data_IF_030084708967
#
_entry.id   IF_030084708967
#
_cell.length_a   1.000
_cell.length_b   1.000
_cell.length_c   1.000
_cell.angle_alpha   90.00
_cell.angle_beta   90.00
_cell.angle_gamma   90.00
#
_symmetry.space_group_name_H-M   'P 1'
#
loop_
_entity.id
_entity.type
_entity.pdbx_description
1 polymer ?
#
# COMPACT_ATOMS: atom_id res chain seq x y z
N UNK A 1 10.69 -17.86 -11.87
CA UNK A 1 11.78 -17.06 -10.19
C UNK A 1 11.64 -15.67 -10.91
N UNK A 2 10.90 -15.10 -9.61
CA UNK A 2 10.67 -13.33 -9.72
C UNK A 2 11.78 -12.64 -8.81
N UNK A 3 11.51 -11.66 -8.25
CA UNK A 3 12.44 -10.87 -7.49
C UNK A 3 11.85 -10.71 -5.91
N UNK A 4 12.88 -10.44 -5.13
CA UNK A 4 12.72 -10.43 -4.00
C UNK A 4 13.30 -9.37 -3.35
N UNK A 5 12.94 -8.02 -2.93
CA UNK A 5 13.29 -7.04 -1.91
C UNK A 5 13.11 -6.85 -0.56
N UNK A 6 13.93 -6.44 0.41
CA UNK A 6 12.96 -5.52 1.58
C UNK A 6 12.79 -4.20 1.28
N UNK A 7 11.49 -4.40 1.93
CA UNK A 7 10.51 -2.74 2.00
C UNK A 7 10.34 -2.34 3.04
N UNK A 8 10.18 -1.11 3.44
CA UNK A 8 9.57 -0.67 4.78
C UNK A 8 8.18 -0.18 4.71
N UNK A 9 7.35 -0.20 5.86
CA UNK A 9 6.04 0.31 6.42
C UNK A 9 6.12 1.57 6.81
N UNK A 10 5.23 2.59 7.20
CA UNK A 10 5.04 2.97 8.52
C UNK A 10 5.20 4.85 8.56
N UNK A 11 5.62 5.13 6.97
CA UNK A 11 5.56 6.45 6.80
C UNK A 11 7.04 6.44 7.21
N UNK A 12 7.60 8.36 7.21
CA UNK A 12 8.31 8.85 7.97
C UNK A 12 8.29 9.09 9.21
N UNK A 13 9.32 8.39 9.97
CA UNK A 13 9.40 8.92 11.29
C UNK A 13 9.36 10.83 11.74
N UNK A 14 8.51 10.90 12.90
CA UNK A 14 8.46 12.37 13.04
C UNK A 14 7.65 12.93 12.09
N UNK A 15 7.08 12.42 11.17
CA UNK A 15 6.68 13.54 9.89
C UNK A 15 4.69 13.32 10.06
N UNK A 16 4.64 14.47 9.33
CA UNK A 16 2.51 13.88 9.22
C UNK A 16 2.52 13.04 9.02
N UNK A 17 3.36 11.73 7.82
CA UNK A 17 3.32 10.61 6.77
C UNK A 17 3.88 9.53 7.72
N UNK A 18 3.99 9.95 9.63
CA UNK A 18 4.13 8.85 10.43
C UNK A 18 2.89 7.79 10.75
N UNK A 19 2.96 6.64 9.81
CA UNK A 19 1.89 6.05 10.51
C UNK A 19 2.50 4.48 10.85
N UNK A 20 1.47 4.00 12.35
CA UNK A 20 1.95 2.92 13.01
C UNK A 20 2.09 1.90 12.31
N UNK A 21 2.73 0.85 12.77
CA UNK A 21 3.26 -0.56 12.27
C UNK A 21 2.32 -1.74 12.54
N UNK A 22 0.33 -1.36 12.64
CA UNK A 22 -0.33 -1.87 12.91
C UNK A 22 -0.91 -2.40 11.77
N UNK A 23 -1.91 -3.51 11.93
CA UNK A 23 -2.31 -4.28 10.80
C UNK A 23 -3.38 -3.50 9.93
N UNK A 24 -4.05 -2.77 10.45
CA UNK A 24 -5.00 -2.56 9.15
C UNK A 24 -4.28 -0.93 8.97
N UNK A 25 -3.54 -0.57 9.50
CA UNK A 25 -2.95 0.94 9.03
C UNK A 25 -2.06 -0.06 7.69
N UNK A 26 -1.37 -0.40 7.79
CA UNK A 26 -0.40 -1.44 7.01
C UNK A 26 -1.20 -2.16 5.81
N UNK A 27 -2.17 -2.79 5.97
CA UNK A 27 -2.85 -2.85 5.12
C UNK A 27 -3.68 -2.02 4.06
N UNK A 28 -4.08 -0.35 4.67
CA UNK A 28 -4.58 0.48 4.29
C UNK A 28 -3.63 1.05 3.41
N UNK A 29 -1.86 1.12 3.66
CA UNK A 29 -0.88 1.85 2.77
C UNK A 29 -0.85 0.86 1.56
N UNK A 30 -0.71 -0.55 1.54
CA UNK A 30 -1.24 -1.04 0.80
C UNK A 30 -2.07 -0.86 -0.27
N UNK A 31 -3.21 -1.25 -0.17
CA UNK A 31 -4.39 -0.87 -0.85
C UNK A 31 -4.43 0.11 -1.44
N UNK A 32 -4.12 1.66 -0.81
CA UNK A 32 -4.34 2.68 -1.23
C UNK A 32 -3.46 3.15 -2.17
N UNK A 33 -1.97 2.75 -1.72
CA UNK A 33 -0.67 3.68 -2.15
C UNK A 33 -0.23 4.67 -1.20
N UNK A 34 -1.20 4.74 0.00
CA UNK A 34 -0.84 6.25 0.81
C UNK A 34 -0.56 5.77 1.99
N UNK A 35 -0.05 6.84 3.11
CA UNK A 35 0.23 6.49 4.25
C UNK A 35 -1.09 6.66 5.22
N UNK A 36 -1.09 7.19 6.65
CA UNK A 36 -1.79 6.72 7.41
C UNK A 36 -3.11 8.39 7.42
N UNK A 37 -1.78 9.71 7.31
CA UNK A 37 -2.12 10.62 7.29
C UNK A 37 -3.45 11.38 6.16
N UNK A 38 -3.26 10.32 4.99
CA UNK A 38 -4.43 10.33 3.63
C UNK A 38 -5.60 9.42 4.08
N UNK A 39 -5.53 8.39 4.23
CA UNK A 39 -6.36 7.34 4.22
C UNK A 39 -6.74 6.92 5.81
N UNK A 40 -6.39 7.63 6.76
CA UNK A 40 -7.21 7.76 7.99
C UNK A 40 -7.84 7.00 9.00
N UNK A 41 -6.61 5.40 8.43
CA UNK A 41 -6.47 4.28 9.47
C UNK A 41 -5.44 4.31 10.58
N UNK A 42 -5.53 4.50 11.82
CA UNK A 42 -4.34 3.89 12.82
C UNK A 42 -4.16 3.26 13.64
N UNK A 43 -5.51 2.47 13.31
CA UNK A 43 -5.40 1.24 14.34
C UNK A 43 -6.48 0.30 14.28
N UNK A 44 -6.17 -0.77 14.47
CA UNK A 44 -7.36 -2.13 14.19
C UNK A 44 -8.90 -1.79 14.53
N UNK A 45 -9.12 -1.04 15.01
CA UNK A 45 -10.61 -0.05 15.47
C UNK A 45 -11.24 -0.15 14.02
N UNK A 46 -10.84 0.63 13.01
CA UNK A 46 -11.19 1.17 12.16
C UNK A 46 -12.05 2.13 12.14
N UNK A 47 -12.28 2.81 13.17
CA UNK A 47 -13.08 4.20 13.25
C UNK A 47 -13.47 5.01 12.04
N UNK A 48 -13.13 5.37 11.54
CA UNK A 48 -13.07 6.31 10.14
C UNK A 48 -12.56 6.72 8.94
N UNK A 49 -12.49 5.34 8.23
CA UNK A 49 -11.55 5.38 6.97
C UNK A 49 -11.65 6.27 5.78
N UNK A 50 -10.67 7.19 5.40
CA UNK A 50 -11.14 8.14 4.01
C UNK A 50 -11.13 7.60 2.82
N UNK A 51 -12.11 7.06 2.28
CA UNK A 51 -12.07 6.46 1.32
C UNK A 51 -12.03 7.38 -0.11
N UNK A 52 -12.19 8.40 -0.09
CA UNK A 52 -11.58 9.19 -1.18
C UNK A 52 -10.30 8.96 -1.77
N UNK A 53 -9.35 8.52 -0.95
CA UNK A 53 -8.06 8.23 -1.10
C UNK A 53 -8.94 6.26 -2.03
N UNK A 54 -8.86 6.41 -2.92
CA UNK A 54 -9.10 4.82 -3.70
C UNK A 54 -8.30 4.02 -3.63
N UNK A 55 -8.98 2.66 -3.12
CA UNK A 55 -7.89 1.76 -3.03
C UNK A 55 -8.09 1.14 -4.25
N UNK A 56 -7.41 0.55 -4.56
CA UNK A 56 -7.13 -0.77 -5.57
C UNK A 56 -8.43 -1.57 -6.50
N UNK A 57 -8.87 -1.99 -5.35
CA UNK A 57 -10.44 -2.38 -6.32
C UNK A 57 -11.48 -1.31 -6.77
N UNK A 58 -11.43 -0.08 -5.73
CA UNK A 58 -12.40 0.94 -6.47
C UNK A 58 -12.05 1.11 -7.39
N UNK A 59 -10.52 1.52 -7.97
CA UNK A 59 -10.10 2.25 -8.84
C UNK A 59 -10.27 1.38 -10.16
N UNK A 60 -9.93 -0.55 -9.99
CA UNK A 60 -10.48 -1.10 -10.69
C UNK A 60 -11.86 -1.42 -11.47
N UNK A 61 -12.98 -0.99 -10.41
CA UNK A 61 -14.25 -1.54 -10.35
C UNK A 61 -14.89 0.18 -11.66
N UNK A 62 -14.33 1.02 -10.93
CA UNK A 62 -14.52 2.47 -11.82
C UNK A 62 -13.72 2.66 -13.08
N UNK A 63 -12.89 2.25 -13.23
CA UNK A 63 -12.13 1.94 -14.59
C UNK A 63 -13.04 1.15 -15.42
N UNK A 64 -13.25 -0.11 -14.72
CA UNK A 64 -13.69 -1.59 -15.61
C UNK A 64 -14.83 -2.10 -14.80
N UNK A 65 -16.26 -1.91 -14.79
CA UNK A 65 -17.04 -2.25 -13.66
C UNK A 65 -17.11 -3.87 -13.90
N UNK A 66 -17.31 -4.53 -15.04
CA UNK A 66 -16.87 -5.82 -15.39
C UNK A 66 -16.35 -7.00 -14.60
N UNK A 67 -14.93 -6.45 -14.65
CA UNK A 67 -14.15 -7.17 -13.86
C UNK A 67 -13.99 -7.49 -12.57
N UNK A 68 -13.71 -8.99 -12.15
CA UNK A 68 -13.82 -9.39 -11.26
C UNK A 68 -13.14 -9.34 -10.44
N UNK A 69 -13.53 -8.83 -9.10
CA UNK A 69 -12.56 -8.96 -7.74
C UNK A 69 -12.74 -9.72 -6.61
N UNK A 70 -12.04 -10.50 -6.06
CA UNK A 70 -12.19 -11.23 -4.70
C UNK A 70 -11.35 -10.73 -3.65
N UNK A 71 -12.04 -11.52 -2.40
CA UNK A 71 -10.86 -11.39 -1.25
C UNK A 71 -11.40 -12.81 -0.54
N UNK A 72 -10.00 -13.38 0.07
CA UNK A 72 -9.81 -14.40 0.96
C UNK A 72 -9.21 -13.84 1.89
N UNK A 73 -10.06 -13.91 3.29
CA UNK A 73 -9.77 -13.53 4.16
C UNK A 73 -10.00 -13.97 5.64
N UNK A 74 -8.92 -13.92 6.62
CA UNK A 74 -9.10 -14.57 8.25
C UNK A 74 -9.82 -13.27 8.85
N UNK A 75 -10.00 -12.37 8.58
CA UNK A 75 -10.57 -11.21 9.15
C UNK A 75 -11.24 -10.21 7.97
N UNK A 76 -12.30 -10.67 8.75
CA UNK A 76 -13.82 -9.57 7.78
C UNK A 76 -13.57 -8.51 7.54
N UNK A 77 -12.99 -7.13 8.61
CA UNK A 77 -13.22 -5.87 8.64
C UNK A 77 -12.06 -5.68 7.06
N UNK A 78 -11.00 -6.67 6.68
CA UNK A 78 -10.76 -6.20 5.17
C UNK A 78 -11.23 -6.08 4.24
N UNK A 79 -12.33 -6.64 4.51
CA UNK A 79 -13.62 -6.33 3.29
C UNK A 79 -14.50 -5.14 3.91
N UNK A 80 -15.46 -5.32 4.85
CA UNK A 80 -16.30 -4.51 5.33
C UNK A 80 -16.10 -3.12 5.68
N UNK A 81 -14.75 -3.24 6.58
CA UNK A 81 -14.26 -1.98 6.87
C UNK A 81 -12.87 -1.16 6.36
N UNK A 82 -12.10 -1.81 5.49
CA UNK A 82 -11.06 -1.58 4.72
C UNK A 82 -11.17 -0.97 3.62
N UNK A 83 -11.95 -2.01 2.61
CA UNK A 83 -12.00 -1.43 1.56
C UNK A 83 -13.47 -1.18 1.20
N UNK A 84 -14.13 -0.92 2.59
CA UNK A 84 -15.45 -0.29 2.43
C UNK A 84 -16.91 -1.04 1.61
N UNK A 85 -16.74 -2.50 1.56
CA UNK A 85 -18.15 -3.21 0.92
C UNK A 85 -19.15 -2.53 0.44
N UNK A 86 -19.79 -2.53 -0.32
CA UNK A 86 -21.02 -2.28 0.01
C UNK A 86 -21.07 -0.67 0.32
N UNK A 87 -20.19 0.10 0.95
CA UNK A 87 -20.32 1.45 1.41
C UNK A 87 -20.57 2.54 0.19
N UNK A 88 -21.80 3.79 0.23
CA UNK A 88 -21.67 4.22 -0.77
C UNK A 88 -20.03 5.58 -0.76
N UNK A 89 -19.65 5.89 0.34
CA UNK A 89 -18.96 6.72 0.32
C UNK A 89 -17.40 5.64 0.07
N UNK A 90 -17.38 4.42 -0.26
CA UNK A 90 -16.37 3.58 -0.60
C UNK A 90 -16.64 3.56 -1.84
N UNK A 91 -17.17 4.10 -3.07
CA UNK A 91 -17.83 4.13 -4.36
C UNK A 91 -18.56 2.56 -4.50
N UNK A 92 -19.06 2.18 -3.40
CA UNK A 92 -20.22 0.98 -3.49
C UNK A 92 -19.56 -0.29 -4.28
N UNK A 93 -18.45 -0.78 -4.10
CA UNK A 93 -17.85 -1.47 -4.37
C UNK A 93 -17.99 -2.79 -3.87
N UNK A 94 -18.44 -3.94 -4.47
CA UNK A 94 -19.02 -5.52 -4.20
C UNK A 94 -18.29 -6.44 -4.70
N UNK A 95 -17.41 -7.50 -4.18
CA UNK A 95 -17.04 -8.37 -4.44
C UNK A 95 -17.85 -9.53 -5.22
N UNK A 96 -17.33 -10.31 -6.22
CA UNK A 96 -17.63 -11.27 -6.84
C UNK A 96 -17.46 -12.34 -6.18
N UNK A 97 -16.43 -12.62 -5.65
CA UNK A 97 -16.51 -13.83 -4.51
C UNK A 97 -15.49 -13.12 -3.16
N UNK A 98 -16.16 -13.83 -2.05
CA UNK A 98 -15.45 -13.12 -1.16
C UNK A 98 -15.40 -14.72 -0.14
N UNK A 99 -14.74 -14.82 0.42
CA UNK A 99 -14.41 -16.33 1.58
C UNK A 99 -13.62 -15.76 2.60
N UNK A 100 -14.47 -15.19 3.60
CA UNK A 100 -14.12 -14.62 4.65
C UNK A 100 -15.37 -14.84 6.26
N UNK A 101 -15.48 -14.56 7.17
CA UNK A 101 -16.25 -14.26 8.69
C UNK A 101 -16.04 -15.37 8.85
N UNK A 102 -15.07 -16.71 8.77
CA UNK A 102 -14.83 -17.82 9.76
C UNK A 102 -14.23 -17.64 11.14
N UNK A 103 -13.34 -15.85 10.68
CA UNK A 103 -13.52 -16.40 12.51
C UNK A 103 -14.22 -15.29 13.15
N UNK A 104 -15.85 -14.97 12.77
CA UNK A 104 -17.25 -14.94 13.55
C UNK A 104 -17.83 -16.41 14.00
N UNK A 105 -17.24 -17.33 13.11
CA UNK A 105 -17.77 -18.72 13.49
C UNK A 105 -17.22 -19.84 14.62
N UNK A 106 -17.31 -19.25 15.59
CA UNK A 106 -17.03 -20.13 16.95
C UNK A 106 -17.39 -21.51 16.67
N UNK A 107 -18.42 -22.00 16.17
CA UNK A 107 -18.67 -22.87 16.35
C UNK A 107 -17.90 -24.17 15.35
N UNK A 108 -17.95 -23.55 13.96
CA UNK A 108 -16.81 -24.18 13.59
C UNK A 108 -15.50 -24.29 13.41
N UNK A 109 -14.95 -22.75 14.40
CA UNK A 109 -13.25 -22.32 14.78
C UNK A 109 -13.60 -21.93 15.85
N UNK A 110 -13.78 -23.36 16.91
CA UNK A 110 -13.68 -22.73 18.33
C UNK A 110 -12.33 -22.13 18.91
N UNK A 111 -12.56 -20.95 19.41
CA UNK A 111 -11.21 -20.59 20.00
C UNK A 111 -10.33 -21.12 21.09
N UNK A 112 -9.38 -21.39 20.93
CA UNK A 112 -8.20 -21.59 21.62
C UNK A 112 -7.24 -21.20 22.41
N UNK A 113 -6.60 -21.60 23.19
CA UNK A 113 -5.87 -20.63 24.09
C UNK A 113 -4.39 -20.24 23.06
N UNK A 114 -4.24 -21.40 22.17
CA UNK A 114 -2.92 -21.09 21.29
C UNK A 114 -3.30 -20.40 19.83
N UNK A 115 -4.90 -19.80 19.52
CA UNK A 115 -4.50 -19.51 18.72
C UNK A 115 -4.86 -20.63 17.04
N UNK A 116 -4.82 -21.70 17.72
CA UNK A 116 -5.22 -23.01 16.39
C UNK A 116 -6.12 -22.78 15.85
N UNK A 117 -6.94 -22.50 15.74
CA UNK A 117 -8.12 -22.06 15.19
C UNK A 117 -7.83 -20.90 13.97
N UNK A 118 -6.80 -19.98 14.32
CA UNK A 118 -6.44 -19.47 12.90
C UNK A 118 -6.01 -20.10 12.08
N UNK A 119 -5.06 -20.50 12.19
CA UNK A 119 -4.28 -22.03 11.47
C UNK A 119 -5.40 -22.62 10.85
N UNK A 120 -6.72 -23.26 10.73
CA UNK A 120 -7.01 -23.74 10.65
C UNK A 120 -8.43 -23.06 9.52
N UNK A 121 -8.52 -21.51 9.84
CA UNK A 121 -9.46 -20.62 8.72
C UNK A 121 -8.14 -20.32 7.95
N UNK A 122 -7.03 -20.04 7.80
CA UNK A 122 -5.98 -19.56 7.21
C UNK A 122 -6.02 -20.88 5.83
N UNK A 123 -6.20 -22.18 6.20
CA UNK A 123 -6.09 -23.71 5.67
C UNK A 123 -7.22 -23.53 4.50
N UNK A 124 -8.52 -23.18 5.22
CA UNK A 124 -9.49 -22.88 4.76
C UNK A 124 -9.41 -21.86 3.73
N UNK A 125 -9.53 -20.39 4.00
CA UNK A 125 -8.92 -19.05 3.12
C UNK A 125 -8.33 -19.73 1.87
N UNK A 126 -6.96 -20.68 2.47
CA UNK A 126 -6.03 -20.97 1.41
C UNK A 126 -6.77 -21.93 0.20
N UNK A 127 -7.76 -23.14 0.71
CA UNK A 127 -8.25 -24.14 0.16
C UNK A 127 -9.40 -23.57 -1.31
N UNK A 128 -9.91 -22.04 -0.92
CA UNK A 128 -10.90 -21.51 -1.34
C UNK A 128 -10.11 -20.65 -2.39
N UNK A 129 -9.21 -20.12 -1.93
CA UNK A 129 -8.21 -19.27 -2.81
C UNK A 129 -7.93 -20.32 -4.44
N UNK A 130 -6.97 -21.54 -3.95
CA UNK A 130 -6.96 -22.06 -4.82
C UNK A 130 -8.10 -22.53 -6.04
N UNK A 131 -8.77 -22.95 -5.54
CA UNK A 131 -10.38 -23.67 -6.26
C UNK A 131 -10.75 -22.37 -7.32
N UNK A 132 -11.24 -20.80 -6.25
CA UNK A 132 -11.10 -19.61 -7.23
C UNK A 132 -10.28 -19.38 -8.05
N UNK A 133 -9.08 -19.02 -8.19
CA UNK A 133 -8.04 -19.46 -8.84
C UNK A 133 -8.07 -20.32 -10.67
N UNK A 134 -8.45 -21.51 -9.95
CA UNK A 134 -8.58 -22.71 -10.81
C UNK A 134 -9.57 -21.96 -11.95
N UNK A 135 -10.92 -22.28 -10.78
CA UNK A 135 -11.90 -22.11 -11.76
C UNK A 135 -12.49 -21.02 -12.39
N UNK A 136 -12.52 -19.81 -11.84
CA UNK A 136 -12.89 -18.75 -11.82
C UNK A 136 -12.17 -17.58 -12.41
N UNK A 137 -10.77 -17.19 -11.63
CA UNK A 137 -9.69 -16.54 -12.25
C UNK A 137 -10.00 -15.05 -12.17
N UNK A 138 -10.26 -14.68 -11.01
CA UNK A 138 -11.12 -12.93 -11.04
C UNK A 138 -9.32 -12.37 -11.36
N UNK A 139 -10.29 -11.11 -11.50
CA UNK A 139 -8.99 -9.94 -12.59
C UNK A 139 -8.07 -9.21 -11.38
N UNK A 140 -8.54 -9.39 -10.16
CA UNK A 140 -7.60 -8.96 -8.83
C UNK A 140 -8.31 -9.56 -7.73
N UNK A 141 -6.90 -10.37 -6.72
CA UNK A 141 -7.48 -11.07 -5.71
C UNK A 141 -6.84 -10.32 -4.27
N UNK A 142 -7.27 -10.20 -3.24
CA UNK A 142 -6.57 -10.07 -2.38
C UNK A 142 -6.40 -11.52 -0.99
N UNK A 143 -5.50 -11.95 -0.91
CA UNK A 143 -5.11 -12.93 0.35
C UNK A 143 -4.70 -12.33 1.70
N UNK A 144 -5.39 -13.05 2.34
CA UNK A 144 -4.91 -12.61 3.83
C UNK A 144 -4.88 -14.10 4.92
N UNK A 145 -4.00 -13.94 5.52
CA UNK A 145 -3.51 -15.04 6.18
C UNK A 145 -2.96 -14.46 7.31
N UNK A 146 -3.28 -14.82 8.87
CA UNK A 146 -2.88 -14.44 10.08
C UNK A 146 -1.95 -15.17 11.03
N UNK A 147 -2.03 -16.13 10.76
CA UNK A 147 -2.01 -17.58 12.06
C UNK A 147 -0.27 -16.86 12.74
N UNK A 148 0.51 -16.36 11.63
CA UNK A 148 1.91 -16.40 11.94
C UNK A 148 2.29 -15.11 13.10
N UNK A 149 1.29 -14.50 12.64
CA UNK A 149 1.49 -13.07 13.52
C UNK A 149 0.34 -13.64 15.03
N UNK A 150 -0.43 -14.01 15.07
CA UNK A 150 -0.45 -14.84 16.41
C UNK A 150 0.43 -15.30 17.21
N UNK A 151 1.11 -16.34 16.15
CA UNK A 151 2.58 -17.41 16.83
C UNK A 151 3.50 -16.45 17.18
N UNK A 152 3.37 -15.26 16.13
CA UNK A 152 4.53 -14.31 17.10
C UNK A 152 4.44 -13.77 18.01
N UNK A 153 2.92 -13.05 18.42
CA UNK A 153 2.44 -12.30 19.64
C UNK A 153 2.65 -14.04 20.65
N UNK A 154 2.21 -14.65 20.73
CA UNK A 154 2.29 -15.85 21.76
C UNK A 154 4.25 -16.42 22.40
N UNK A 155 4.77 -16.34 21.19
CA UNK A 155 5.99 -17.03 20.96
C UNK A 155 7.31 -16.14 20.41
N UNK A 156 7.52 -15.29 20.28
CA UNK A 156 8.27 -14.25 20.13
C UNK A 156 9.16 -15.18 18.76
N UNK A 157 10.30 -14.90 18.63
CA UNK A 157 11.66 -15.34 17.86
C UNK A 157 11.74 -16.82 18.42
N UNK A 158 10.95 -18.18 17.64
CA UNK A 158 11.04 -19.02 18.26
C UNK A 158 10.79 -20.40 17.43
N UNK A 159 11.04 -21.47 17.92
CA UNK A 159 10.70 -23.00 16.50
C UNK A 159 9.39 -23.01 16.20
N UNK A 160 8.06 -22.74 17.22
CA UNK A 160 6.52 -22.74 16.48
C UNK A 160 6.69 -21.37 15.57
N UNK A 161 7.30 -20.00 15.98
CA UNK A 161 7.01 -19.08 14.94
C UNK A 161 8.28 -19.36 13.52
N UNK A 162 8.97 -19.91 13.66
CA UNK A 162 9.31 -20.82 12.44
C UNK A 162 8.84 -22.26 11.80
N UNK A 163 7.80 -22.69 12.60
CA UNK A 163 7.03 -23.96 12.36
C UNK A 163 5.68 -23.22 10.97
N UNK A 164 5.19 -21.92 11.75
CA UNK A 164 4.37 -21.44 11.46
C UNK A 164 4.54 -20.88 9.83
N UNK A 165 5.94 -19.98 9.88
CA UNK A 165 6.26 -19.87 8.75
C UNK A 165 6.46 -21.17 7.65
N UNK A 166 7.11 -22.49 8.04
CA UNK A 166 6.86 -23.39 6.98
C UNK A 166 5.32 -23.72 6.65
N UNK A 167 4.13 -23.53 7.48
CA UNK A 167 3.05 -23.71 6.92
C UNK A 167 2.55 -22.79 6.12
N UNK A 168 3.06 -21.33 6.42
CA UNK A 168 2.55 -19.96 5.21
C UNK A 168 3.23 -20.96 3.82
N UNK A 169 4.29 -21.48 4.07
CA UNK A 169 5.12 -21.21 2.46
C UNK A 169 4.35 -22.90 2.17
N UNK A 170 4.01 -23.39 2.45
CA UNK A 170 3.17 -24.72 1.78
C UNK A 170 2.08 -23.90 1.55
N UNK A 171 0.83 -22.99 2.08
CA UNK A 171 -0.54 -22.72 1.79
C UNK A 171 0.09 -21.87 0.38
N UNK A 172 1.18 -20.84 0.58
CA UNK A 172 1.45 -20.22 -0.76
C UNK A 172 1.69 -21.07 -1.61
N UNK A 173 2.15 -22.18 -1.72
CA UNK A 173 2.83 -23.22 -2.53
C UNK A 173 1.43 -23.78 -3.41
N UNK A 174 0.57 -23.80 -2.98
CA UNK A 174 -0.62 -24.48 -3.01
C UNK A 174 -1.17 -23.09 -4.27
N UNK A 175 -1.10 -22.08 -3.76
CA UNK A 175 -1.65 -20.58 -4.39
C UNK A 175 -1.09 -20.75 -5.48
N UNK A 176 0.15 -20.79 -5.39
CA UNK A 176 1.49 -20.86 -6.90
C UNK A 176 1.25 -21.72 -8.25
N UNK A 177 0.71 -23.23 -7.24
CA UNK A 177 0.39 -24.17 -8.21
C UNK A 177 -1.32 -23.79 -9.02
N UNK A 178 -1.79 -22.88 -8.31
CA UNK A 178 -3.26 -22.87 -9.12
C UNK A 178 -3.01 -21.70 -10.04
N UNK A 179 -2.23 -20.56 -9.53
CA UNK A 179 -1.65 -19.23 -10.59
C UNK A 179 -0.70 -20.22 -11.84
N UNK A 180 0.06 -21.19 -11.99
CA UNK A 180 0.89 -21.63 -12.93
C UNK A 180 0.19 -22.54 -13.58
N UNK A 181 -1.20 -23.10 -12.90
CA UNK A 181 -2.18 -24.43 -13.59
C UNK A 181 -2.62 -23.02 -14.71
N UNK A 182 -3.02 -21.91 -14.64
CA UNK A 182 -3.71 -21.07 -14.66
C UNK A 182 -3.17 -20.52 -16.20
N UNK A 183 -1.94 -19.97 -15.95
CA UNK A 183 -0.65 -19.63 -16.83
C UNK A 183 -0.30 -20.68 -18.26
N UNK A 184 -0.30 -21.90 -17.34
CA UNK A 184 0.12 -22.95 -18.78
C UNK A 184 -1.52 -23.51 -19.31
N UNK A 185 -2.19 -23.34 -18.95
CA UNK A 185 -4.04 -24.17 -19.43
C UNK A 185 -4.78 -23.01 -20.12
N UNK A 186 -3.97 -21.59 -20.22
CA UNK A 186 -5.45 -20.22 -20.12
C UNK A 186 -4.66 -19.60 -21.07
N UNK A 187 -3.01 -19.76 -21.15
CA UNK A 187 -2.62 -18.24 -21.38
C UNK A 187 -2.25 -16.93 -20.51
N UNK A 188 -2.71 -16.79 -19.69
CA UNK A 188 -3.08 -15.93 -18.77
C UNK A 188 -1.40 -15.31 -18.35
N UNK A 189 -1.53 -14.22 -18.03
CA UNK A 189 -0.67 -12.89 -17.83
C UNK A 189 -0.89 -12.57 -16.07
N UNK A 190 -0.23 -13.10 -15.27
CA UNK A 190 -0.42 -13.14 -14.01
C UNK A 190 0.52 -12.18 -13.08
N UNK A 191 0.69 -11.12 -12.18
CA UNK A 191 1.09 -10.51 -11.02
C UNK A 191 0.91 -11.38 -9.79
N UNK A 192 1.81 -11.63 -9.20
CA UNK A 192 1.47 -12.48 -7.64
C UNK A 192 2.99 -11.18 -7.06
N UNK A 193 1.99 -10.81 -6.25
CA UNK A 193 3.12 -9.83 -5.46
C UNK A 193 2.79 -10.47 -4.03
N UNK A 194 3.44 -10.80 -3.17
CA UNK A 194 3.81 -11.55 -1.93
C UNK A 194 4.49 -10.71 -0.73
N UNK A 195 3.90 -10.18 0.31
CA UNK A 195 4.51 -9.00 1.10
C UNK A 195 3.60 -9.11 2.84
N UNK A 196 4.11 -8.08 3.78
CA UNK A 196 3.60 -8.29 4.82
C UNK A 196 3.85 -6.67 5.33
N UNK A 197 2.14 -6.42 6.43
CA UNK A 197 2.16 -5.47 6.87
C UNK A 197 2.68 -4.72 7.64
N UNK A 198 3.82 -5.45 8.62
CA UNK A 198 4.96 -5.18 9.16
C UNK A 198 5.93 -6.25 9.74
N UNK A 199 6.75 -5.49 10.67
CA UNK A 199 7.49 -6.83 11.26
C UNK A 199 7.20 -6.47 12.96
N UNK A 200 8.50 -6.83 13.77
CA UNK A 200 7.94 -7.05 15.68
C UNK A 200 9.04 -6.86 15.86
N UNK A 201 8.71 -6.10 16.99
CA UNK A 201 9.33 -5.59 18.23
C UNK A 201 10.84 -6.21 18.58
N UNK A 202 11.83 -5.27 18.13
CA UNK A 202 13.58 -5.72 18.23
C UNK A 202 13.84 -6.57 19.56
N UNK A 203 12.85 -6.65 20.42
CA UNK A 203 13.23 -7.23 21.91
C UNK A 203 13.00 -8.64 22.34
N UNK A 204 11.69 -8.26 22.12
CA UNK A 204 10.61 -9.53 22.07
C UNK A 204 10.61 -10.60 20.84
N UNK A 205 10.53 -9.94 20.10
CA UNK A 205 9.83 -10.39 18.68
C UNK A 205 8.09 -10.98 18.95
N UNK A 206 7.70 -10.38 20.14
CA UNK A 206 5.86 -10.37 20.44
C UNK A 206 4.61 -9.31 20.24
N UNK A 207 5.70 -8.22 19.82
CA UNK A 207 4.89 -7.08 19.64
C UNK A 207 5.01 -6.02 18.41
N UNK A 208 4.27 -5.05 17.91
CA UNK A 208 4.50 -4.37 16.78
C UNK A 208 3.69 -2.71 16.91
N UNK A 209 3.89 -1.76 16.30
CA UNK A 209 3.22 -0.66 16.27
C UNK A 209 3.65 0.54 16.85
N UNK A 210 5.03 0.36 16.92
CA UNK A 210 6.28 1.33 17.29
C UNK A 210 6.91 1.64 15.56
N UNK A 211 8.13 2.19 16.02
CA UNK A 211 8.78 2.61 14.33
C UNK A 211 9.81 2.16 14.85
N UNK A 212 10.52 0.94 15.59
CA UNK A 212 12.16 0.68 15.05
C UNK A 212 11.93 0.03 14.19
N UNK A 213 13.32 0.12 13.46
CA UNK A 213 13.87 -0.22 11.93
C UNK A 213 13.13 -1.70 11.79
N UNK A 214 13.19 -2.58 13.23
CA UNK A 214 12.61 -4.11 12.44
C UNK A 214 10.99 -4.14 13.12
N UNK A 215 10.49 -3.39 13.35
CA UNK A 215 8.74 -3.48 13.15
C UNK A 215 8.56 -2.66 12.06
N UNK A 216 9.40 -1.29 11.17
CA UNK A 216 9.04 -1.04 10.06
C UNK A 216 9.23 -2.01 8.89
N UNK A 217 10.13 -3.01 9.32
CA UNK A 217 10.94 -4.06 7.85
C UNK A 217 9.83 -4.71 7.79
N UNK A 218 9.46 -5.15 6.22
CA UNK A 218 9.00 -6.12 5.55
C UNK A 218 10.00 -6.50 4.52
N UNK A 219 8.67 -6.99 3.61
CA UNK A 219 9.67 -7.51 2.18
C UNK A 219 8.53 -7.77 1.00
N UNK A 220 9.13 -7.63 0.15
CA UNK A 220 8.18 -7.77 -1.52
C UNK A 220 9.05 -8.45 -2.26
N UNK A 221 7.80 -9.72 -2.59
CA UNK A 221 8.34 -10.76 -3.61
C UNK A 221 7.30 -10.55 -4.91
N UNK A 222 7.85 -10.36 -5.84
CA UNK A 222 7.00 -10.32 -7.30
C UNK A 222 7.33 -11.47 -8.20
N UNK A 223 6.56 -11.97 -8.70
CA UNK A 223 6.65 -13.27 -9.65
C UNK A 223 7.13 -12.51 -11.42
N UNK A 224 7.34 -11.23 -11.60
CA UNK A 224 7.86 -10.72 -12.73
C UNK A 224 9.42 -10.84 -12.75
N UNK A 225 10.13 -11.15 -13.52
CA UNK A 225 11.36 -10.53 -13.78
C UNK A 225 11.89 -9.16 -14.13
N UNK A 226 11.15 -8.63 -15.13
CA UNK A 226 11.30 -7.14 -15.65
C UNK A 226 10.28 -6.24 -14.33
N UNK A 227 11.81 -5.80 -13.65
CA UNK A 227 11.02 -4.97 -12.70
C UNK A 227 12.26 -3.46 -13.25
N UNK A 228 11.78 -3.05 -12.69
CA UNK A 228 12.03 -1.54 -13.39
C UNK A 228 13.55 -1.25 -12.02
N UNK A 229 14.44 -0.14 -12.78
CA UNK A 229 16.04 0.52 -12.31
C UNK A 229 15.52 0.60 -10.89
N UNK A 230 14.01 1.33 -10.24
CA UNK A 230 13.75 1.96 -8.89
C UNK A 230 13.80 0.44 -7.95
N UNK A 231 13.30 -0.27 -8.67
CA UNK A 231 12.68 -2.24 -8.07
C UNK A 231 14.11 -1.75 -7.77
N UNK A 232 14.93 -1.91 -8.58
CA UNK A 232 16.48 -2.88 -8.66
C UNK A 232 17.58 -1.77 -7.60
N UNK A 233 17.34 -0.67 -7.58
CA UNK A 233 18.45 0.43 -7.04
C UNK A 233 17.89 0.95 -5.53
N UNK A 234 16.83 0.86 -5.22
CA UNK A 234 16.36 2.16 -4.25
C UNK A 234 15.86 0.80 -3.18
N UNK A 235 15.76 1.32 -2.01
CA UNK A 235 14.86 0.49 -0.73
C UNK A 235 13.32 0.96 -1.07
N UNK A 236 12.25 0.01 -0.93
CA UNK A 236 11.13 -0.15 -1.40
C UNK A 236 10.10 0.39 -0.05
N UNK A 237 8.58 0.41 -0.73
CA UNK A 237 7.78 0.67 0.75
C UNK A 237 6.56 0.15 0.33
N UNK A 238 5.67 -0.17 1.14
CA UNK A 238 4.17 -0.89 0.86
C UNK A 238 3.77 0.15 0.23
N UNK A 239 3.45 0.92 0.50
CA UNK A 239 2.59 2.04 -1.11
C UNK A 239 3.07 2.47 -2.50
N UNK A 240 4.27 1.32 -2.85
CA UNK A 240 4.75 1.11 -4.15
C UNK A 240 3.51 0.12 -4.78
N UNK A 241 3.03 -0.72 -3.68
CA UNK A 241 2.31 -1.83 -4.44
C UNK A 241 1.27 -1.26 -5.18
N UNK A 242 0.45 -0.22 -4.93
CA UNK A 242 -0.85 -0.03 -5.70
C UNK A 242 -0.65 0.42 -7.04
N UNK A 243 0.39 1.29 -7.12
CA UNK A 243 0.64 2.09 -8.46
C UNK A 243 0.97 0.70 -9.53
N UNK A 244 2.12 -0.52 -8.78
CA UNK A 244 2.56 -1.22 -9.54
C UNK A 244 1.30 -2.57 -9.82
N UNK A 245 0.23 -2.36 -9.12
CA UNK A 245 -0.59 -2.83 -9.60
C UNK A 245 -1.70 -2.70 -10.48
N UNK A 246 -1.86 -1.02 -10.44
CA UNK A 246 -2.68 -0.43 -11.22
C UNK A 246 -2.30 -0.23 -13.00
N UNK A 247 -0.58 -0.13 -12.91
CA UNK A 247 0.08 -0.50 -14.28
C UNK A 247 -0.40 -1.82 -14.68
N UNK A 248 0.16 -3.04 -13.88
CA UNK A 248 0.16 -4.27 -14.42
C UNK A 248 -1.47 -4.27 -14.79
N UNK A 249 -2.49 -3.92 -14.18
CA UNK A 249 -4.00 -3.85 -14.97
C UNK A 249 -3.87 -2.94 -15.89
N UNK A 250 -3.32 -2.36 -16.20
CA UNK A 250 -3.66 -0.79 -17.17
C UNK A 250 -4.77 0.24 -16.77
N UNK A 251 -4.54 0.24 -15.38
CA UNK A 251 -5.53 1.23 -14.72
C UNK A 251 -5.34 2.36 -14.87
N UNK A 252 -6.46 3.20 -15.41
CA UNK A 252 -6.11 4.56 -15.48
C UNK A 252 -6.55 5.69 -14.33
N UNK A 253 -5.66 5.52 -13.37
CA UNK A 253 -5.63 6.22 -12.31
C UNK A 253 -5.96 7.28 -12.41
N UNK A 254 -6.96 8.21 -12.26
CA UNK A 254 -7.62 9.68 -12.31
C UNK A 254 -6.58 11.04 -11.33
N UNK A 255 -6.69 12.25 -12.42
CA UNK A 255 -5.19 12.95 -12.18
C UNK A 255 -5.54 13.43 -10.72
N UNK A 256 -6.66 13.64 -9.95
CA UNK A 256 -6.74 13.88 -8.91
C UNK A 256 -6.19 12.50 -7.71
N UNK A 257 -5.98 11.75 -7.82
CA UNK A 257 -5.59 10.46 -7.16
C UNK A 257 -4.43 10.19 -7.34
N UNK A 258 -3.94 10.27 -8.61
CA UNK A 258 -2.62 10.28 -9.01
C UNK A 258 -1.12 11.19 -8.10
N UNK A 259 -1.98 12.08 -8.15
CA UNK A 259 -1.34 13.16 -7.11
C UNK A 259 -1.26 13.20 -5.64
N UNK A 260 -2.24 12.16 -5.33
CA UNK A 260 -2.02 11.65 -3.87
C UNK A 260 -0.91 10.33 -3.59
N UNK A 261 -0.70 9.63 -4.39
CA UNK A 261 -0.23 8.33 -4.41
C UNK A 261 1.04 8.56 -3.93
N UNK A 262 1.74 7.75 -2.94
CA UNK A 262 3.17 8.35 -2.16
C UNK A 262 3.78 7.38 -2.91
N UNK A 263 3.60 6.10 -3.24
CA UNK A 263 4.55 5.23 -3.91
C UNK A 263 4.69 5.35 -5.37
N UNK A 264 5.94 4.76 -5.96
CA UNK A 264 6.42 4.51 -7.06
C UNK A 264 6.21 2.95 -7.91
N UNK A 265 5.74 2.88 -9.33
CA UNK A 265 5.40 1.59 -9.13
C UNK A 265 6.90 0.82 -9.87
N UNK A 266 6.60 -0.09 -9.54
CA UNK A 266 7.71 -1.13 -9.42
C UNK A 266 8.18 -2.09 -10.83
N UNK A 267 7.15 -1.96 -11.71
CA UNK A 267 7.19 -2.34 -12.71
C UNK A 267 7.32 -1.05 -14.34
N UNK A 268 7.71 -1.92 -15.18
CA UNK A 268 7.68 -0.58 -16.53
C UNK A 268 7.95 0.78 -16.19
N UNK A 269 8.20 1.52 -17.40
CA UNK A 269 9.05 2.68 -17.39
C UNK A 269 8.48 3.92 -16.24
N UNK A 270 9.61 4.75 -15.38
CA UNK A 270 9.36 5.69 -14.52
C UNK A 270 10.25 6.64 -14.93
N UNK A 271 9.36 8.11 -14.84
CA UNK A 271 10.32 9.10 -14.92
C UNK A 271 11.30 9.73 -13.79
N UNK A 272 10.80 9.46 -12.81
CA UNK A 272 11.34 10.04 -11.46
C UNK A 272 11.20 9.31 -9.92
N UNK A 273 11.69 9.16 -9.27
CA UNK A 273 11.49 8.94 -7.83
C UNK A 273 12.40 9.44 -6.88
N UNK A 274 12.12 9.22 -5.61
CA UNK A 274 12.87 9.81 -4.07
C UNK A 274 12.84 11.19 -4.21
N UNK A 275 11.50 11.96 -4.25
CA UNK A 275 11.19 13.35 -4.15
C UNK A 275 12.00 13.68 -2.32
N UNK A 276 12.72 15.19 -2.51
CA UNK A 276 12.74 15.74 -1.30
C UNK A 276 12.58 17.07 -1.56
N UNK A 277 11.93 17.71 -0.24
CA UNK A 277 11.87 19.12 -0.31
C UNK A 277 12.17 19.80 1.15
N UNK A 278 13.18 20.87 0.61
CA UNK A 278 13.25 21.90 1.93
C UNK A 278 12.93 23.20 1.80
N UNK A 279 12.43 23.78 2.58
CA UNK A 279 11.86 25.65 3.11
C UNK A 279 13.22 25.95 3.08
N UNK A 280 13.75 26.88 1.98
CA UNK A 280 14.29 28.27 2.68
C UNK A 280 14.12 29.24 2.43
N UNK A 281 13.34 30.00 3.54
CA UNK A 281 12.62 31.46 3.77
C UNK A 281 11.28 31.25 2.73
N UNK A 282 11.28 32.01 1.85
CA UNK A 282 10.54 32.04 0.86
C UNK A 282 10.20 31.07 -0.80
N UNK A 283 11.26 30.32 -0.13
CA UNK A 283 11.59 29.42 -1.80
C UNK A 283 11.69 27.96 -1.03
N UNK A 284 10.85 26.87 -2.24
CA UNK A 284 11.22 25.39 -2.06
C UNK A 284 12.31 24.72 -2.78
N UNK A 285 13.41 24.06 -2.34
CA UNK A 285 14.50 23.57 -3.46
C UNK A 285 13.32 21.95 -3.24
N UNK A 286 13.49 21.39 -4.77
CA UNK A 286 12.69 20.62 -4.17
C UNK A 286 13.79 19.57 -5.20
N UNK A 287 14.36 18.19 -5.13
CA UNK A 287 15.59 17.15 -5.55
C UNK A 287 14.67 16.13 -6.12
N UNK A 288 15.11 15.27 -7.15
CA UNK A 288 14.44 13.80 -7.51
C UNK A 288 15.25 12.86 -7.81
N UNK A 289 15.34 12.12 -8.16
CA UNK A 289 15.92 10.84 -9.20
C UNK A 289 15.64 10.69 -10.03
N UNK A 290 16.27 11.10 -11.32
CA UNK A 290 15.80 11.10 -12.51
C UNK A 290 16.10 9.70 -13.42
N UNK A 291 14.85 8.77 -14.13
CA UNK A 291 15.21 7.47 -14.13
C UNK A 291 14.56 7.87 -16.21
N UNK A 292 14.65 9.00 -16.59
CA UNK A 292 14.68 9.29 -17.92
C UNK A 292 15.89 10.28 -18.10
N UNK A 293 16.54 10.10 -19.68
CA UNK A 293 17.29 11.33 -19.58
C UNK A 293 16.64 12.16 -20.52
N UNK A 294 15.67 12.34 -21.18
CA UNK A 294 14.63 13.18 -21.81
C UNK A 294 13.45 13.40 -21.48
N UNK A 295 13.33 14.60 -21.33
CA UNK A 295 12.05 14.91 -20.89
C UNK A 295 11.57 16.15 -19.94
N UNK A 296 10.93 16.13 -19.23
CA UNK A 296 10.42 17.28 -18.79
C UNK A 296 9.62 17.05 -17.08
N UNK A 297 10.04 16.98 -16.15
CA UNK A 297 9.53 17.17 -14.79
C UNK A 297 8.42 18.51 -14.67
N UNK A 298 7.38 18.28 -14.52
CA UNK A 298 6.56 19.53 -14.12
C UNK A 298 6.19 20.09 -12.61
N UNK A 299 6.16 21.13 -11.99
CA UNK A 299 6.17 20.93 -10.65
C UNK A 299 4.83 21.80 -9.79
N UNK A 300 4.19 21.21 -9.43
CA UNK A 300 2.87 21.96 -9.31
C UNK A 300 2.62 22.00 -7.47
N UNK A 301 2.38 23.42 -7.11
CA UNK A 301 2.01 23.43 -5.66
C UNK A 301 0.40 23.35 -5.07
N UNK A 302 0.29 22.61 -4.25
CA UNK A 302 -1.31 23.61 -3.62
C UNK A 302 -0.89 23.64 -2.21
N UNK A 303 -1.77 24.61 -1.75
CA UNK A 303 -2.17 25.29 -0.37
C UNK A 303 -3.65 24.75 0.20
N UNK A 304 -4.03 23.99 -0.78
CA UNK A 304 -5.01 23.23 0.02
C UNK A 304 -5.42 21.30 0.43
N UNK A 305 -5.81 21.35 1.27
CA UNK A 305 -6.27 19.75 0.92
C UNK A 305 -7.91 19.67 1.41
N UNK A 306 -8.29 19.57 0.24
CA UNK A 306 -9.88 19.44 -0.26
C UNK A 306 -10.09 18.17 -1.04
N UNK A 307 -8.86 17.38 -0.90
CA UNK A 307 -9.21 15.59 -1.46
C UNK A 307 -9.21 15.11 -0.15
N UNK A 308 -9.22 15.03 1.03
CA UNK A 308 -9.27 14.47 2.26
C UNK A 308 -10.94 14.48 2.18
N UNK A 309 -11.81 15.19 1.60
CA UNK A 309 -13.02 15.89 1.79
C UNK A 309 -13.74 15.39 0.71
N UNK A 310 -13.38 15.04 -0.35
CA UNK A 310 -13.49 14.89 -1.64
C UNK A 310 -13.71 15.45 -2.65
N UNK A 311 -13.11 16.97 -2.63
CA UNK A 311 -13.14 18.02 -3.24
C UNK A 311 -12.28 17.80 -4.30
N UNK A 312 -11.28 18.67 -5.03
CA UNK A 312 -10.11 19.04 -5.96
C UNK A 312 -9.20 19.77 -4.88
N UNK A 313 -7.85 19.72 -5.14
CA UNK A 313 -7.08 20.61 -4.42
C UNK A 313 -6.94 21.30 -5.18
N UNK A 314 -6.64 23.03 -4.95
CA UNK A 314 -5.76 23.85 -5.93
C UNK A 314 -4.17 23.78 -6.30
N UNK A 315 -4.34 23.07 -7.31
CA UNK A 315 -2.76 23.21 -7.80
C UNK A 315 -2.22 24.14 -8.61
N UNK A 316 -1.09 25.01 -8.30
CA UNK A 316 -0.54 25.75 -9.34
C UNK A 316 0.71 25.27 -9.76
N UNK A 317 0.63 26.12 -11.08
CA UNK A 317 1.70 25.59 -11.51
C UNK A 317 2.96 26.53 -11.55
N UNK A 318 4.32 25.59 -11.08
CA UNK A 318 5.23 26.51 -10.56
C UNK A 318 6.60 26.70 -11.53
N UNK A 319 6.71 25.32 -11.87
CA UNK A 319 8.33 25.22 -12.77
C UNK A 319 7.74 24.29 -14.10
N UNK A 320 8.04 24.34 -14.99
CA UNK A 320 8.79 22.94 -15.93
C UNK A 320 10.14 23.07 -16.61
N UNK A 321 10.68 21.90 -15.74
CA UNK A 321 12.45 22.04 -15.77
C UNK A 321 12.45 20.51 -16.62
N UNK A 322 13.71 20.64 -17.38
CA UNK A 322 14.01 18.81 -17.56
C UNK A 322 14.10 18.04 -16.79
N UNK A 323 14.37 16.62 -17.11
CA UNK A 323 13.57 15.77 -16.04
C UNK A 323 15.78 15.27 -15.13
N UNK A 324 16.10 15.07 -16.32
CA UNK A 324 17.75 15.14 -15.75
C UNK A 324 18.91 16.45 -14.91
N UNK A 325 17.43 17.43 -14.94
CA UNK A 325 18.59 18.62 -13.75
C UNK A 325 18.15 17.97 -12.30
N UNK A 326 17.20 16.57 -11.90
CA UNK A 326 17.65 16.47 -10.65
C UNK A 326 17.07 17.34 -9.71
N UNK A 327 16.74 18.70 -9.94
CA UNK A 327 16.69 20.08 -8.63
C UNK A 327 15.77 21.00 -9.56
N UNK A 328 15.24 21.71 -8.78
CA UNK A 328 14.28 22.75 -8.67
C UNK A 328 14.19 23.79 -7.68
N UNK A 329 14.27 24.88 -7.88
CA UNK A 329 14.01 26.17 -7.17
C UNK A 329 12.55 26.84 -7.31
N UNK A 330 11.44 26.58 -6.78
CA UNK A 330 10.38 27.12 -7.08
C UNK A 330 9.99 28.86 -5.54
N UNK A 331 9.54 29.70 -6.10
CA UNK A 331 9.24 30.65 -5.43
C UNK A 331 7.90 30.75 -4.82
N UNK A 332 7.81 30.77 -3.39
CA UNK A 332 6.62 30.37 -2.68
C UNK A 332 5.93 32.08 -2.21
N UNK A 333 6.89 33.02 -2.38
CA UNK A 333 6.12 34.35 -1.85
C UNK A 333 4.87 34.73 -1.73
N UNK A 334 4.34 34.51 -2.71
CA UNK A 334 3.05 35.45 -3.04
C UNK A 334 2.15 33.84 -2.54
N UNK A 335 2.12 32.67 -2.23
CA UNK A 335 1.64 31.48 -1.93
C UNK A 335 1.41 30.89 -0.59
N UNK A 336 1.41 32.17 0.71
CA UNK A 336 1.17 32.13 1.72
C UNK A 336 0.46 30.96 2.53
N UNK A 337 1.41 30.22 3.80
CA UNK A 337 0.56 28.92 3.56
C UNK A 337 1.81 28.16 4.92
N UNK A 338 0.71 27.37 5.84
CA UNK A 338 1.49 26.62 6.74
C UNK A 338 2.03 25.73 6.34
N UNK A 339 1.27 24.84 5.07
CA UNK A 339 1.47 23.27 4.79
C UNK A 339 1.55 23.73 3.29
N UNK A 340 2.36 23.11 2.15
CA UNK A 340 2.35 22.78 1.33
C UNK A 340 2.60 21.22 0.23
N UNK A 341 0.93 21.20 -0.03
CA UNK A 341 1.71 19.47 -1.04
C UNK A 341 2.34 20.29 -2.46
N UNK A 342 3.36 19.37 -2.50
CA UNK A 342 4.35 19.65 -3.82
C UNK A 342 3.91 18.56 -4.48
N UNK A 343 3.70 18.38 -5.90
CA UNK A 343 3.72 17.28 -6.78
C UNK A 343 4.79 17.14 -7.97
N UNK A 344 5.77 16.78 -8.36
CA UNK A 344 6.26 16.79 -9.77
C UNK A 344 5.81 15.72 -10.48
N UNK A 345 5.54 15.75 -11.22
CA UNK A 345 4.75 15.29 -12.83
C UNK A 345 5.77 14.45 -13.89
N UNK A 346 6.42 13.67 -14.00
CA UNK A 346 7.11 13.37 -15.24
C UNK A 346 6.05 12.54 -16.40
N UNK A 347 6.85 11.82 -17.08
CA UNK A 347 5.76 11.44 -18.46
C UNK A 347 5.38 9.71 -17.86
N UNK A 348 5.51 9.23 -16.69
CA UNK A 348 5.05 7.47 -16.56
C UNK A 348 5.02 7.45 -14.92
N UNK A 349 5.27 8.66 -14.58
CA UNK A 349 4.65 8.56 -12.64
C UNK A 349 4.67 10.00 -12.33
N UNK A 350 3.91 10.18 -11.48
CA UNK A 350 4.11 11.63 -10.14
C UNK A 350 4.79 10.90 -8.83
N UNK A 351 5.60 12.25 -8.38
CA UNK A 351 5.72 11.64 -6.79
C UNK A 351 5.23 12.79 -6.27
N UNK A 352 5.05 12.92 -4.81
CA UNK A 352 4.34 14.27 -4.24
C UNK A 352 5.24 14.01 -2.65
N UNK A 353 4.70 15.10 -1.90
CA UNK A 353 5.53 15.85 -0.81
C UNK A 353 4.83 16.53 0.22
N UNK A 354 4.25 16.66 1.14
CA UNK A 354 4.38 17.17 2.22
C UNK A 354 5.51 18.52 3.10
N UNK A 355 4.81 19.67 2.93
CA UNK A 355 6.02 20.01 3.56
C UNK A 355 5.04 21.43 4.38
N UNK A 356 5.60 21.23 5.67
CA UNK A 356 4.79 22.30 6.94
C UNK A 356 6.08 23.24 7.29
N UNK A 357 5.94 24.52 7.07
CA UNK A 357 6.08 25.75 7.79
C UNK A 357 6.28 24.74 9.70
N UNK A 358 7.70 24.88 10.04
CA UNK A 358 7.77 24.74 11.26
C UNK A 358 7.07 25.93 11.97
N UNK A 359 6.35 25.63 13.13
CA UNK A 359 5.74 26.66 13.67
C UNK A 359 6.52 27.21 14.21
N UNK A 360 7.12 28.32 14.92
CA UNK A 360 7.76 28.34 16.33
C UNK A 360 6.41 28.45 17.49
N UNK A 361 6.30 27.32 17.92
CA UNK A 361 5.51 26.85 19.00
C UNK A 361 5.04 25.19 18.68
N UNK A 362 6.15 24.29 19.26
CA UNK A 362 6.34 23.37 19.34
C UNK A 362 4.82 23.17 20.66
N UNK A 363 4.01 23.11 20.45
CA UNK A 363 3.27 22.60 21.53
C UNK A 363 2.03 21.35 20.97
N UNK A 364 2.63 20.27 21.43
CA UNK A 364 1.58 18.91 20.77
C UNK A 364 0.04 19.09 21.30
N UNK A 365 -0.29 19.22 20.36
CA UNK A 365 -1.86 18.85 20.13
C UNK A 365 -2.50 17.69 19.78
N UNK A 366 -2.74 16.58 20.66
CA UNK A 366 -2.92 15.61 21.12
C UNK A 366 -4.45 15.42 21.58
N UNK A 367 -5.52 15.56 20.03
CA UNK A 367 -6.58 15.31 20.74
C UNK A 367 -7.59 14.91 19.41
#
# INVERSE_FOLDING_TARGET
MGRYKRAYVGGIIGTYSETPTISAPGYMDLITGTWGNKHNVFDNAVINPNYHYKNIFRLLKEHEAQKKIAIFSTWTDNRIKLVGEGLRQAGGVIFDYKFDGYELNQTTYPHDPEDYYIYHIDERVTNETVTCIRTSAPDLSWVYLQYTDDVAHMFGDSDQFNQSILNLDNQIGRMWEAVEYRQKQFNEDWLVIITTDHGRDPITGKQHGEQSNRERTTWIVINKKDTNDYFRDFELSIVDLLPTMARFLSISVPLESARELDGVPLIGNISLAKLEVNLLDNRIECSWKAFEHVGNVTIWLSTTNLFKNGMTDDYQLMATVAVDKETAMIDIQNYPSNFYKIVLAGRHNMVNKWLFRLSYNNSYIST
#
